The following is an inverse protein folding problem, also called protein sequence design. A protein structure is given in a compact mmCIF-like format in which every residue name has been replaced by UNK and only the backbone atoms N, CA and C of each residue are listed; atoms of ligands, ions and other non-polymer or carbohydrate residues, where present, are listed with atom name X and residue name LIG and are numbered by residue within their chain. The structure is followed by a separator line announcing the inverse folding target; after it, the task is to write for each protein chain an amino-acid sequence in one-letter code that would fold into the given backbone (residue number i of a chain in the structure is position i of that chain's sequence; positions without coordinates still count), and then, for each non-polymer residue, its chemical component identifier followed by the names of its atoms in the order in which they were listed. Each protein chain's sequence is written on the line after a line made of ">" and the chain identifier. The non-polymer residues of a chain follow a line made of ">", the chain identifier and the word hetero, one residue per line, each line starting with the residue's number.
data_IF_963135942861
#
_entry.id   IF_963135942861
#
_cell.length_a   1.000
_cell.length_b   1.000
_cell.length_c   1.000
_cell.angle_alpha   90.00
_cell.angle_beta   90.00
_cell.angle_gamma   90.00
#
_symmetry.space_group_name_H-M   'P 1'
#
loop_
_entity.id
_entity.type
_entity.pdbx_description
1 polymer ?
#
# COMPACT_ATOMS: atom_id res chain seq x y z
N UNK A 1 37.17 -10.87 -6.33
CA UNK A 1 35.21 -9.79 -6.54
C UNK A 1 34.62 -8.69 -5.71
N UNK A 2 35.68 -8.05 -6.24
CA UNK A 2 35.25 -6.79 -5.02
C UNK A 2 33.80 -6.22 -5.50
N UNK A 3 32.95 -6.04 -4.55
CA UNK A 3 31.62 -5.48 -4.89
C UNK A 3 31.48 -4.17 -5.30
N UNK A 4 31.47 -3.20 -6.22
CA UNK A 4 31.45 -2.09 -6.09
C UNK A 4 29.97 -1.23 -5.84
N UNK A 5 30.51 -0.94 -4.30
CA UNK A 5 29.16 -0.54 -3.52
C UNK A 5 28.53 0.90 -4.38
N UNK A 6 28.26 0.23 -5.03
CA UNK A 6 27.03 1.39 -6.02
C UNK A 6 25.78 2.08 -4.93
N UNK A 7 26.65 3.13 -4.22
CA UNK A 7 25.52 4.25 -3.61
C UNK A 7 25.15 4.70 -4.08
N UNK A 8 23.83 4.95 -4.25
CA UNK A 8 22.81 5.63 -5.21
C UNK A 8 21.79 7.16 -4.11
N UNK A 9 21.58 8.13 -4.15
CA UNK A 9 21.18 9.21 -3.38
C UNK A 9 20.03 9.06 -3.48
N UNK A 10 18.96 9.31 -2.58
CA UNK A 10 17.53 9.44 -2.29
C UNK A 10 17.17 10.89 -1.78
N UNK A 11 16.48 11.37 -3.06
CA UNK A 11 16.06 12.91 -2.78
C UNK A 11 14.82 13.50 -2.79
N UNK A 12 14.09 14.01 -1.74
CA UNK A 12 12.67 13.80 -2.02
C UNK A 12 12.61 15.84 -1.45
N UNK A 13 11.17 16.25 -1.78
CA UNK A 13 11.10 17.27 -1.17
C UNK A 13 10.37 17.28 -0.09
N UNK A 14 10.23 17.64 0.71
CA UNK A 14 9.89 17.81 1.97
C UNK A 14 9.72 19.45 2.53
N UNK A 15 8.60 19.68 3.60
CA UNK A 15 8.16 20.95 4.25
C UNK A 15 9.51 21.12 5.06
N UNK A 16 9.82 22.28 5.37
CA UNK A 16 10.95 22.70 6.08
C UNK A 16 10.88 22.57 7.35
N UNK A 17 9.83 22.71 7.81
CA UNK A 17 9.35 22.10 9.37
C UNK A 17 8.97 20.81 9.94
N UNK A 18 8.55 20.13 8.95
CA UNK A 18 8.48 18.53 9.12
C UNK A 18 10.08 17.97 8.91
N UNK A 19 10.72 18.73 8.20
CA UNK A 19 12.21 18.69 8.18
C UNK A 19 13.33 18.56 9.76
N UNK A 20 12.15 19.46 10.34
CA UNK A 20 13.29 20.10 11.69
C UNK A 20 12.62 19.15 12.87
N UNK A 21 11.21 19.17 12.50
CA UNK A 21 10.41 18.07 13.78
C UNK A 21 10.89 16.44 13.29
N UNK A 22 10.78 16.11 12.29
CA UNK A 22 11.25 14.60 12.44
C UNK A 22 12.90 14.56 12.39
N UNK A 23 13.81 15.42 12.46
CA UNK A 23 15.37 15.73 12.65
C UNK A 23 15.39 15.36 14.36
N UNK A 24 14.74 16.27 15.07
CA UNK A 24 14.68 16.16 16.75
C UNK A 24 14.19 14.90 17.35
N UNK A 25 13.23 14.26 16.37
CA UNK A 25 12.76 13.16 16.85
C UNK A 25 13.61 12.03 16.86
N UNK A 26 14.16 11.82 15.28
CA UNK A 26 14.94 10.97 15.24
C UNK A 26 16.31 10.88 15.93
N UNK A 27 16.73 12.12 16.62
CA UNK A 27 18.05 12.58 16.90
C UNK A 27 18.03 12.28 18.66
N UNK A 28 16.53 12.41 19.11
CA UNK A 28 16.32 11.91 20.61
C UNK A 28 16.63 10.00 20.68
N UNK A 29 16.08 9.84 19.23
CA UNK A 29 16.52 8.44 19.53
C UNK A 29 18.00 7.60 18.87
N UNK A 30 18.84 8.72 18.53
CA UNK A 30 20.62 8.31 18.13
C UNK A 30 20.26 8.13 16.47
N UNK A 31 19.31 8.62 15.85
CA UNK A 31 19.13 8.59 14.46
C UNK A 31 19.76 9.28 13.23
N UNK A 32 20.21 9.54 12.67
CA UNK A 32 20.09 10.60 11.61
C UNK A 32 18.69 10.61 10.48
N UNK A 33 18.45 11.72 9.84
CA UNK A 33 17.26 11.28 8.89
C UNK A 33 17.92 10.33 7.65
N UNK A 34 19.03 10.10 7.09
CA UNK A 34 19.46 9.38 6.10
C UNK A 34 19.51 7.94 6.77
N UNK A 35 19.52 7.60 8.45
CA UNK A 35 19.90 6.52 9.03
C UNK A 35 18.23 5.83 9.14
N UNK A 36 17.22 6.68 9.27
CA UNK A 36 15.77 5.95 9.27
C UNK A 36 15.09 6.04 8.26
N UNK A 37 15.73 6.81 6.96
CA UNK A 37 15.10 6.35 5.62
C UNK A 37 15.87 4.90 5.39
N UNK A 38 17.21 4.71 5.40
CA UNK A 38 17.51 3.45 4.73
C UNK A 38 16.56 2.21 5.48
N UNK A 39 16.55 2.50 7.48
CA UNK A 39 15.67 1.31 7.80
C UNK A 39 14.33 1.53 7.41
N UNK A 40 13.86 2.31 7.01
CA UNK A 40 12.55 2.35 6.03
C UNK A 40 12.70 1.65 5.13
N UNK A 41 13.69 1.64 3.86
CA UNK A 41 13.37 1.32 3.13
C UNK A 41 13.74 -0.91 3.05
N UNK A 42 14.82 -0.54 4.02
CA UNK A 42 15.02 -2.43 4.48
C UNK A 42 13.81 -2.71 5.01
N UNK A 43 12.54 -2.30 5.62
CA UNK A 43 11.82 -2.77 6.21
C UNK A 43 10.70 -2.70 4.80
N UNK A 44 10.59 -2.16 4.59
CA UNK A 44 9.90 -1.96 2.94
C UNK A 44 9.87 -3.53 2.35
N UNK A 45 11.19 -3.70 2.05
CA UNK A 45 12.15 -5.12 1.43
C UNK A 45 11.76 -6.17 1.94
N UNK A 46 11.97 -6.07 3.28
CA UNK A 46 11.61 -7.58 4.74
C UNK A 46 9.93 -7.42 4.45
N UNK A 47 8.93 -6.98 4.62
CA UNK A 47 8.02 -7.09 4.87
C UNK A 47 7.16 -7.22 3.35
N UNK A 48 7.67 -6.67 2.25
CA UNK A 48 6.64 -6.61 1.04
C UNK A 48 5.72 -5.75 0.66
N UNK A 49 5.67 -4.82 1.83
CA UNK A 49 4.72 -3.59 2.12
C UNK A 49 5.49 -2.49 3.01
N UNK A 50 4.82 -1.60 2.89
CA UNK A 50 4.52 0.22 3.71
C UNK A 50 4.69 -0.53 4.99
N UNK A 51 5.90 -0.18 6.10
CA UNK A 51 5.87 -0.55 7.56
C UNK A 51 5.14 0.69 8.31
N UNK A 52 4.54 0.79 7.83
CA UNK A 52 2.81 1.71 8.80
C UNK A 52 1.60 1.75 7.88
N UNK A 53 0.69 1.61 9.07
CA UNK A 53 -0.60 1.67 8.62
C UNK A 53 -1.16 2.52 7.16
N UNK A 54 -1.63 2.34 6.13
CA UNK A 54 -1.58 3.33 5.76
C UNK A 54 -3.67 3.44 5.45
N UNK A 55 -4.32 4.33 6.48
CA UNK A 55 -5.62 4.40 7.36
C UNK A 55 -5.88 5.88 5.82
N UNK A 56 -7.23 5.61 5.03
CA UNK A 56 -8.17 6.79 5.20
C UNK A 56 -9.23 6.91 5.85
N UNK A 57 -9.59 8.35 6.29
CA UNK A 57 -10.60 8.07 7.54
C UNK A 57 -12.27 7.16 6.58
N UNK A 58 -11.98 7.59 5.47
CA UNK A 58 -13.38 7.61 4.45
C UNK A 58 -12.59 6.38 3.16
N UNK A 59 -13.26 5.45 2.58
CA UNK A 59 -13.64 4.70 1.96
C UNK A 59 -13.31 5.56 0.80
N UNK A 60 -12.15 5.01 -0.25
CA UNK A 60 -11.87 5.50 -1.49
C UNK A 60 -13.41 5.22 -2.55
N UNK A 61 -14.15 6.50 -3.10
CA UNK A 61 -14.95 6.29 -3.92
C UNK A 61 -15.18 4.51 -4.77
N UNK A 62 -14.10 4.18 -5.12
CA UNK A 62 -14.01 2.98 -5.94
C UNK A 62 -15.01 1.96 -4.81
N UNK A 63 -14.20 1.94 -3.75
CA UNK A 63 -14.26 0.83 -2.86
C UNK A 63 -15.78 1.03 -1.98
N UNK A 64 -16.15 2.44 -2.09
CA UNK A 64 -17.79 2.39 -1.52
C UNK A 64 -18.59 2.10 -2.19
N UNK A 65 -18.65 2.24 -3.71
CA UNK A 65 -19.24 1.88 -4.75
C UNK A 65 -19.45 0.24 -4.66
N UNK A 66 -17.98 -0.75 -4.86
CA UNK A 66 -17.66 -1.58 -4.65
C UNK A 66 -18.43 -2.38 -3.53
N UNK A 67 -18.83 -1.93 -2.37
CA UNK A 67 -19.55 -2.18 -0.81
C UNK A 67 -20.71 -2.21 -1.36
N UNK A 68 -21.47 -1.12 -2.12
CA UNK A 68 -23.03 -1.20 -2.22
C UNK A 68 -23.32 -2.11 -3.56
N UNK A 69 -22.05 -2.41 -4.27
CA UNK A 69 -22.70 -3.80 -5.29
C UNK A 69 -22.13 -4.87 -4.89
N UNK A 70 -21.62 -4.99 -3.94
CA UNK A 70 -21.70 -6.71 -2.83
C UNK A 70 -23.17 -6.57 -1.95
N UNK A 71 -23.31 -5.61 -1.58
CA UNK A 71 -24.82 -5.70 -0.75
C UNK A 71 -25.65 -5.72 -2.11
N UNK A 72 -25.73 -5.49 -2.88
CA UNK A 72 -26.68 -6.49 -3.89
C UNK A 72 -26.99 -7.58 -4.58
N UNK A 73 -25.47 -7.94 -4.54
CA UNK A 73 -25.29 -9.23 -4.87
C UNK A 73 -25.26 -10.74 -4.37
N UNK A 74 -25.27 -10.05 -2.67
CA UNK A 74 -25.84 -10.87 -1.48
C UNK A 74 -27.13 -11.42 -1.44
N UNK A 75 -27.53 -10.24 -2.21
CA UNK A 75 -29.07 -10.74 -2.00
C UNK A 75 -29.95 -11.26 -3.32
N UNK A 76 -29.11 -11.80 -4.39
CA UNK A 76 -28.87 -12.65 -5.74
C UNK A 76 -28.67 -13.94 -5.42
N UNK A 77 -28.43 -14.12 -5.25
CA UNK A 77 -27.40 -15.49 -4.82
C UNK A 77 -28.00 -16.17 -3.90
N UNK A 78 -28.81 -17.64 -3.60
CA UNK A 78 -28.83 -18.23 -2.30
C UNK A 78 -28.04 -19.19 -1.61
N UNK A 79 -26.40 -19.51 -2.79
CA UNK A 79 -25.43 -20.41 -2.73
C UNK A 79 -24.61 -19.96 -3.43
N UNK A 80 -23.26 -20.12 -2.47
CA UNK A 80 -22.04 -19.85 -3.39
C UNK A 80 -21.53 -20.39 -4.66
N UNK A 81 -22.30 -21.54 -4.69
CA UNK A 81 -21.72 -22.71 -6.42
C UNK A 81 -22.85 -21.87 -7.42
N UNK A 82 -24.13 -21.26 -7.16
CA UNK A 82 -24.69 -20.45 -7.85
C UNK A 82 -24.00 -19.44 -8.57
N UNK A 83 -23.39 -18.41 -7.29
CA UNK A 83 -22.49 -17.23 -7.79
C UNK A 83 -21.38 -17.79 -8.71
N UNK A 84 -21.04 -19.02 -8.54
CA UNK A 84 -19.93 -19.19 -8.64
C UNK A 84 -19.59 -19.55 -10.74
N UNK A 85 -20.80 -20.15 -10.62
CA UNK A 85 -21.03 -20.26 -11.56
C UNK A 85 -21.26 -19.62 -12.94
N UNK A 86 -22.03 -18.26 -12.32
CA UNK A 86 -22.89 -17.34 -13.38
C UNK A 86 -20.69 -16.63 -13.01
N UNK A 87 -20.46 -16.37 -12.66
CA UNK A 87 -18.44 -15.37 -12.48
C UNK A 87 -18.00 -16.23 -14.21
N UNK A 88 -17.99 -17.60 -14.02
CA UNK A 88 -17.31 -18.93 -14.81
C UNK A 88 -17.82 -18.43 -16.38
N UNK A 89 -19.15 -18.13 -16.22
CA UNK A 89 -19.64 -18.03 -17.49
C UNK A 89 -19.43 -16.81 -18.49
N UNK A 90 -19.35 -15.38 -17.33
CA UNK A 90 -19.39 -14.38 -17.73
C UNK A 90 -17.94 -13.68 -18.62
N UNK A 91 -16.90 -14.67 -18.06
CA UNK A 91 -15.53 -14.46 -18.51
C UNK A 91 -15.36 -15.21 -19.93
N UNK A 92 -16.16 -15.90 -20.66
CA UNK A 92 -15.95 -16.72 -21.56
C UNK A 92 -17.18 -15.75 -23.00
N UNK A 93 -17.41 -14.73 -22.28
CA UNK A 93 -18.41 -13.64 -23.16
C UNK A 93 -17.53 -12.56 -23.49
N UNK A 94 -16.35 -12.16 -23.27
CA UNK A 94 -15.75 -10.95 -23.71
C UNK A 94 -15.13 -10.88 -24.77
N UNK A 95 -15.03 -12.13 -25.08
CA UNK A 95 -14.14 -12.44 -26.39
C UNK A 95 -15.50 -12.57 -27.89
N UNK A 96 -15.88 -11.62 -28.22
CA UNK A 96 -16.62 -11.77 -29.82
C UNK A 96 -16.46 -9.90 -29.83
#
# INVERSE_FOLDING_TARGET
>A
MTALLKTTDVRSRIDKQLKAEAASVLQDCGLTISAAIRLFLEQVVQEQCIPFEIKRKQPSIKTARALEEATLIEQQYSSLDEMMLELTKSDAKTKQ
#
